data_IF_082030509726
#
_entry.id   IF_082030509726
#
_cell.length_a   1.000
_cell.length_b   1.000
_cell.length_c   1.000
_cell.angle_alpha   90.00
_cell.angle_beta   90.00
_cell.angle_gamma   90.00
#
_symmetry.space_group_name_H-M   'P 1'
#
loop_
_entity.id
_entity.type
_entity.pdbx_description
1 polymer ?
#
# COMPACT_ATOMS: atom_id res chain seq x y z
N UNK A 1 -16.04 16.20 -10.77
CA UNK A 1 -16.64 16.45 -9.15
C UNK A 1 -17.25 17.38 -8.77
N UNK A 2 -18.08 16.96 -8.20
CA UNK A 2 -18.35 18.27 -6.81
C UNK A 2 -17.25 18.32 -6.18
N UNK A 3 -17.37 19.31 -5.31
CA UNK A 3 -16.01 20.11 -4.54
C UNK A 3 -16.61 19.55 -3.37
N UNK A 4 -17.57 18.33 -2.89
CA UNK A 4 -17.38 18.04 -1.63
C UNK A 4 -17.69 16.43 -2.16
N UNK A 5 -17.09 16.11 -2.95
CA UNK A 5 -17.07 14.72 -3.51
C UNK A 5 -15.16 14.23 -3.86
N UNK A 6 -14.63 15.17 -4.05
CA UNK A 6 -12.90 15.24 -4.12
C UNK A 6 -12.51 14.14 -3.24
N UNK A 7 -12.39 14.76 -1.46
CA UNK A 7 -11.77 13.66 -0.98
C UNK A 7 -12.51 12.19 -1.31
N UNK A 8 -13.61 11.66 -0.73
CA UNK A 8 -13.69 10.70 -1.06
C UNK A 8 -13.39 9.90 -2.65
N UNK A 9 -14.11 10.50 -3.21
CA UNK A 9 -13.63 10.32 -4.73
C UNK A 9 -12.45 9.92 -5.12
N UNK A 10 -11.18 10.97 -4.49
CA UNK A 10 -9.68 10.87 -4.35
C UNK A 10 -9.15 9.56 -3.72
N UNK A 11 -10.11 9.39 -2.45
CA UNK A 11 -9.69 7.82 -0.98
C UNK A 11 -9.87 7.01 -2.31
N UNK A 12 -10.98 6.61 -2.81
CA UNK A 12 -11.82 5.42 -3.63
C UNK A 12 -11.13 5.22 -4.53
N UNK A 13 -10.37 6.43 -5.49
CA UNK A 13 -9.25 5.92 -6.55
C UNK A 13 -8.04 5.59 -6.13
N UNK A 14 -7.68 6.02 -5.17
CA UNK A 14 -6.09 5.63 -4.77
C UNK A 14 -6.32 3.99 -4.15
N UNK A 15 -7.68 3.52 -3.46
CA UNK A 15 -7.66 2.53 -3.08
C UNK A 15 -7.95 1.72 -4.46
N UNK A 16 -8.30 1.78 -5.25
CA UNK A 16 -8.44 1.01 -6.59
C UNK A 16 -6.53 0.86 -7.51
N UNK A 17 -6.62 1.82 -7.62
CA UNK A 17 -4.94 2.39 -7.90
C UNK A 17 -3.99 1.45 -7.40
N UNK A 18 -3.89 1.55 -5.77
CA UNK A 18 -2.76 0.85 -5.08
C UNK A 18 -3.29 -0.83 -5.09
N UNK A 19 -4.81 -1.34 -5.00
CA UNK A 19 -5.18 -2.99 -5.47
C UNK A 19 -4.49 -3.21 -6.80
N UNK A 20 -4.51 -2.13 -8.06
CA UNK A 20 -4.16 -2.52 -9.21
C UNK A 20 -2.62 -2.86 -9.22
N UNK A 21 -1.96 -2.07 -8.77
CA UNK A 21 -0.36 -2.13 -8.70
C UNK A 21 0.32 -2.70 -7.81
N UNK A 22 -0.62 -3.16 -6.83
CA UNK A 22 0.13 -4.14 -5.29
C UNK A 22 1.25 -3.42 -5.12
N UNK A 23 1.31 -1.88 -4.50
CA UNK A 23 2.28 -1.42 -3.55
C UNK A 23 1.66 -0.29 -2.87
N UNK A 24 1.53 0.16 -1.86
CA UNK A 24 1.06 1.52 -1.60
C UNK A 24 2.40 2.13 -1.79
N UNK A 25 3.58 1.82 -1.63
CA UNK A 25 4.95 3.48 -2.05
C UNK A 25 4.62 3.86 -3.20
N UNK A 26 4.50 2.93 -3.98
CA UNK A 26 4.34 3.19 -5.66
C UNK A 26 3.47 3.90 -5.95
N UNK A 27 2.37 3.17 -5.32
CA UNK A 27 1.02 4.50 -5.40
C UNK A 27 1.27 5.49 -4.74
N UNK A 28 1.41 6.03 -3.32
CA UNK A 28 1.82 7.34 -2.99
C UNK A 28 2.52 8.07 -3.99
N UNK A 29 3.46 7.65 -4.47
CA UNK A 29 4.94 8.21 -5.23
C UNK A 29 4.47 8.92 -6.59
N UNK A 30 3.19 8.39 -6.85
CA UNK A 30 2.62 8.41 -8.30
C UNK A 30 1.50 9.93 -7.68
N UNK A 31 1.07 9.53 -6.73
CA UNK A 31 -0.24 10.41 -6.80
C UNK A 31 -0.33 11.13 -5.42
N UNK A 32 0.28 11.27 -4.88
CA UNK A 32 1.03 12.30 -3.81
C UNK A 32 1.34 14.29 -4.84
N UNK A 33 2.60 13.92 -5.77
CA UNK A 33 2.21 15.25 -6.45
C UNK A 33 0.78 15.73 -7.16
N UNK A 34 -0.39 14.65 -7.82
CA UNK A 34 -1.52 15.50 -8.31
C UNK A 34 -2.18 15.95 -7.24
N UNK A 35 -1.98 15.20 -5.33
CA UNK A 35 -3.28 15.23 -4.59
C UNK A 35 -2.35 16.81 -4.29
N UNK A 36 -1.17 17.29 -4.46
CA UNK A 36 -0.39 18.52 -4.41
C UNK A 36 -0.80 19.42 -4.94
N UNK A 37 -0.89 19.06 -6.30
CA UNK A 37 -0.59 20.02 -7.10
C UNK A 37 -2.95 20.61 -7.17
N UNK A 38 -3.53 19.23 -6.62
CA UNK A 38 -4.78 19.14 -6.47
C UNK A 38 -5.28 20.55 -5.39
N UNK A 39 -4.94 20.30 -4.77
CA UNK A 39 -4.79 20.71 -2.90
C UNK A 39 -4.29 22.08 -3.24
N UNK A 40 -3.20 22.86 -3.91
CA UNK A 40 -3.07 24.38 -4.59
C UNK A 40 -4.44 24.95 -5.11
N UNK A 41 -4.47 24.00 -6.31
CA UNK A 41 -5.83 24.74 -6.86
C UNK A 41 -7.30 24.77 -6.38
N UNK A 42 -7.31 23.94 -5.47
CA UNK A 42 -8.87 23.82 -4.73
C UNK A 42 -8.10 25.11 -3.40
N UNK A 43 -7.00 25.19 -2.84
CA UNK A 43 -6.95 25.67 -1.85
C UNK A 43 -6.83 25.00 -0.63
N UNK A 44 -6.76 23.93 -0.69
CA UNK A 44 -6.89 23.46 0.51
C UNK A 44 -5.72 22.63 0.85
N UNK A 45 -5.95 22.16 2.48
CA UNK A 45 -4.54 22.00 3.16
C UNK A 45 -3.80 20.65 2.12
N UNK A 46 -2.72 20.58 1.73
CA UNK A 46 -1.72 19.85 1.09
C UNK A 46 -1.73 18.32 1.81
N UNK A 47 -1.51 18.69 3.54
CA UNK A 47 -1.53 17.43 4.32
C UNK A 47 -2.58 15.93 4.36
N UNK A 48 -4.10 17.08 4.20
CA UNK A 48 -4.89 16.20 4.10
C UNK A 48 -5.48 15.59 2.86
N UNK A 49 -5.27 16.21 1.70
CA UNK A 49 -4.94 15.24 0.25
C UNK A 49 -3.98 14.15 0.41
N UNK A 50 -3.00 14.69 0.90
CA UNK A 50 -1.56 13.56 0.84
C UNK A 50 -2.08 12.23 2.41
N UNK A 51 -2.74 12.90 2.92
CA UNK A 51 -3.45 11.42 3.85
C UNK A 51 -4.58 10.56 3.23
N UNK A 52 -5.05 11.45 2.42
CA UNK A 52 -6.19 10.58 1.69
C UNK A 52 -5.83 9.67 0.80
N UNK A 53 -4.57 10.08 0.15
CA UNK A 53 -3.76 9.13 -0.64
C UNK A 53 -3.32 7.89 -0.06
N UNK A 54 -2.51 8.31 1.37
CA UNK A 54 -1.93 7.54 2.14
C UNK A 54 -2.30 6.23 2.22
N UNK A 55 -3.68 6.84 3.17
CA UNK A 55 -4.81 5.71 3.18
C UNK A 55 -5.62 5.32 2.31
N UNK A 56 -5.81 5.85 1.44
CA UNK A 56 -6.10 4.92 0.50
C UNK A 56 -5.21 3.76 -0.31
N UNK A 57 -3.85 4.68 -0.11
CA UNK A 57 -2.73 3.33 -1.07
C UNK A 57 -2.13 1.80 0.03
N UNK A 58 -2.64 2.60 1.54
CA UNK A 58 -2.17 1.25 2.44
C UNK A 58 -3.51 0.43 2.48
N UNK A 59 -4.66 0.57 2.09
CA UNK A 59 -5.75 0.29 2.35
C UNK A 59 -5.93 -0.61 0.91
N UNK A 60 -5.77 -0.20 -0.48
CA UNK A 60 -5.75 -1.41 -1.69
C UNK A 60 -4.47 -1.72 -1.56
N UNK A 61 -3.28 -1.68 -1.29
CA UNK A 61 -2.21 -2.69 -0.94
C UNK A 61 -2.16 -3.79 -0.06
N UNK A 62 -3.06 -3.75 1.06
CA UNK A 62 -3.45 -4.39 2.19
C UNK A 62 -4.15 -5.48 1.63
N UNK A 63 -5.09 -5.09 0.71
CA UNK A 63 -5.96 -6.18 -0.05
C UNK A 63 -5.69 -6.46 -1.36
N UNK A 64 -4.56 -6.18 -1.46
CA UNK A 64 -3.57 -6.75 -3.43
C UNK A 64 -3.51 -7.78 -3.05
N UNK A 65 -3.68 -9.06 -4.41
CA UNK A 65 -3.43 -10.30 -4.22
C UNK A 65 -2.06 -10.55 -4.74
N UNK A 66 -1.56 -9.50 -6.04
CA UNK A 66 -0.33 -9.35 -6.05
C UNK A 66 0.55 -8.21 -5.24
N UNK A 67 0.31 -8.01 -4.18
CA UNK A 67 1.24 -7.04 -3.11
C UNK A 67 2.69 -8.21 -2.99
N UNK A 68 3.79 -7.20 -2.87
CA UNK A 68 4.84 -7.82 -1.72
C UNK A 68 4.71 -8.29 -0.52
N UNK A 69 3.65 -7.20 0.30
CA UNK A 69 3.80 -7.85 1.83
C UNK A 69 2.47 -8.60 2.01
N UNK A 70 1.10 -9.01 1.02
CA UNK A 70 0.51 -10.03 0.95
C UNK A 70 1.24 -11.35 0.96
N UNK A 71 2.30 -11.63 -0.12
CA UNK A 71 2.71 -12.83 -1.27
C UNK A 71 3.88 -12.88 0.32
N UNK A 72 4.46 -12.13 0.74
CA UNK A 72 5.16 -12.20 2.22
C UNK A 72 4.55 -12.67 3.73
N UNK A 73 3.51 -12.23 3.58
CA UNK A 73 2.88 -12.88 4.97
C UNK A 73 2.04 -14.13 4.50
N UNK A 74 1.68 -14.33 3.65
CA UNK A 74 1.01 -15.82 3.03
C UNK A 74 1.89 -17.01 2.80
N UNK A 75 2.84 -16.50 2.50
CA UNK A 75 4.52 -17.33 2.24
C UNK A 75 5.56 -17.66 3.28
N UNK A 76 5.09 -17.06 4.89
CA UNK A 76 5.94 -16.78 6.03
C UNK A 76 4.88 -18.12 6.67
N UNK A 77 3.32 -17.62 6.39
CA UNK A 77 2.96 -18.59 7.39
C UNK A 77 1.96 -20.04 6.74
N UNK A 78 2.62 -20.25 5.59
CA UNK A 78 1.99 -21.23 4.71
C UNK A 78 0.79 -21.32 4.68
N UNK A 79 -0.24 -20.32 3.92
CA UNK A 79 -1.40 -19.93 3.99
C UNK A 79 -1.71 -19.31 2.60
N UNK A 80 -3.07 -20.01 1.77
CA UNK A 80 -3.43 -18.93 0.29
C UNK A 80 -3.81 -17.80 0.23
N UNK A 81 -3.28 -17.15 -0.48
CA UNK A 81 -3.90 -15.76 -0.57
C UNK A 81 -5.37 -15.35 -0.82
N UNK A 82 -5.87 -16.41 -1.17
CA UNK A 82 -7.45 -15.75 -1.10
C UNK A 82 -8.20 -16.00 0.57
N UNK A 83 -7.78 -17.02 1.11
CA UNK A 83 -8.15 -17.38 2.18
C UNK A 83 -7.52 -16.02 3.32
N UNK A 84 -5.80 -15.13 3.31
CA UNK A 84 -5.92 -13.70 3.77
C UNK A 84 -6.20 -13.07 3.63
N UNK A 85 -7.22 -12.80 2.01
CA UNK A 85 -7.87 -11.92 1.74
C UNK A 85 -9.07 -11.83 2.12
N UNK A 86 -10.08 -13.25 2.53
CA UNK A 86 -11.59 -12.75 3.30
C UNK A 86 -11.18 -12.52 4.76
N UNK A 87 -10.01 -12.83 4.94
CA UNK A 87 -10.50 -12.47 6.97
C UNK A 87 -9.53 -10.95 6.39
N UNK A 88 -9.02 -10.54 5.52
CA UNK A 88 -8.35 -9.32 5.91
C UNK A 88 -9.80 -8.11 5.12
N UNK A 89 -10.41 -8.28 4.11
CA UNK A 89 -11.44 -7.87 3.92
C UNK A 89 -12.57 -7.45 4.97
N UNK A 90 -12.67 -8.32 5.78
CA UNK A 90 -13.19 -8.04 6.97
C UNK A 90 -12.87 -7.04 7.97
N UNK A 91 -11.80 -7.67 8.25
CA UNK A 91 -10.83 -6.48 8.72
C UNK A 91 -10.96 -4.81 8.34
N UNK A 92 -10.78 -4.42 7.57
CA UNK A 92 -9.86 -3.60 6.43
C UNK A 92 -11.39 -2.71 6.46
N UNK A 93 -12.63 -3.41 5.31
CA UNK A 93 -13.40 -3.04 4.71
C UNK A 93 -14.11 -2.00 6.30
N UNK A 94 -14.47 -1.91 7.18
CA UNK A 94 -15.27 -1.27 7.94
C UNK A 94 -14.52 -0.27 8.26
N UNK A 95 -13.01 -0.39 8.60
CA UNK A 95 -12.54 0.95 8.70
C UNK A 95 -12.13 2.01 7.62
N UNK A 96 -12.22 1.41 5.84
CA UNK A 96 -12.59 1.58 4.83
C UNK A 96 -13.84 2.89 4.66
N UNK A 97 -14.80 2.48 5.44
CA UNK A 97 -15.94 2.56 5.38
C UNK A 97 -16.32 3.76 6.47
N UNK A 98 -15.72 3.83 7.04
CA UNK A 98 -15.62 4.58 8.35
C UNK A 98 -14.71 6.24 7.38
N UNK A 99 -13.37 5.57 7.24
CA UNK A 99 -12.54 6.64 6.92
C UNK A 99 -13.44 7.73 5.30
N UNK A 100 -14.04 6.82 4.84
CA UNK A 100 -14.74 7.37 3.55
C UNK A 100 -16.00 7.89 3.98
N UNK A 101 -16.91 7.41 5.28
CA UNK A 101 -17.89 8.36 5.36
C UNK A 101 -17.11 9.80 6.10
N UNK A 102 -16.01 9.79 7.01
CA UNK A 102 -15.25 11.08 7.46
C UNK A 102 -15.35 11.67 6.43
N UNK A 103 -14.74 11.16 5.03
CA UNK A 103 -14.02 12.29 4.00
C UNK A 103 -15.72 12.53 3.22
N UNK A 104 -16.91 12.00 3.25
CA UNK A 104 -17.68 12.95 2.88
C UNK A 104 -18.39 13.70 4.11
N UNK A 105 -18.06 13.22 4.66
CA UNK A 105 -18.23 14.69 6.08
C UNK A 105 -17.39 15.54 5.85
N UNK A 106 -16.18 15.98 6.03
CA UNK A 106 -15.14 16.95 5.78
C UNK A 106 -15.56 17.16 4.21
N UNK A 107 -15.92 16.66 3.09
CA UNK A 107 -15.99 17.01 2.01
C UNK A 107 -16.74 18.51 1.47
N UNK A 108 -18.30 18.24 2.56
CA UNK A 108 -19.31 18.97 3.05
C UNK A 108 -18.86 20.70 3.29
N UNK A 109 -17.34 20.92 3.83
CA UNK A 109 -16.96 22.33 4.05
C UNK A 109 -16.54 23.30 2.46
N UNK A 110 -16.15 21.69 1.87
CA UNK A 110 -15.50 22.63 0.74
C UNK A 110 -16.27 23.21 -0.51
N UNK A 111 -15.25 24.41 -1.00
CA UNK A 111 -16.50 25.26 -2.24
C UNK A 111 -16.04 24.47 -3.46
N UNK A 112 -17.09 25.26 -3.99
CA UNK A 112 -17.09 24.13 -5.81
C UNK A 112 -16.31 24.42 -6.26
N UNK A 113 -15.48 23.43 -6.93
CA UNK A 113 -14.52 23.42 -8.35
C UNK A 113 -15.09 24.58 -8.80
N UNK A 114 -14.12 25.58 -9.76
CA UNK A 114 -14.04 26.52 -10.74
C UNK A 114 -14.04 25.83 -11.98
N UNK A 115 -14.96 25.15 -13.13
CA UNK A 115 -15.08 24.88 -14.44
C UNK A 115 -13.50 23.54 -14.57
N UNK A 116 -14.28 22.30 -14.20
CA UNK A 116 -13.62 20.73 -15.08
C UNK A 116 -13.73 20.94 -16.14
N UNK A 117 -12.79 21.14 -16.99
CA UNK A 117 -12.90 20.70 -18.17
C UNK A 117 -13.11 18.91 -18.39
N UNK A 118 -13.60 18.60 -19.57
CA UNK A 118 -14.64 17.83 -19.56
C UNK A 118 -13.19 16.60 -19.60
N UNK A 119 -14.07 15.65 -18.98
CA UNK A 119 -13.48 14.30 -18.90
C UNK A 119 -12.89 12.97 -19.82
N UNK A 120 -11.78 13.09 -19.71
CA UNK A 120 -10.92 12.16 -21.23
C UNK A 120 -11.22 10.90 -20.35
N UNK A 121 -12.39 10.29 -21.03
CA UNK A 121 -12.51 8.95 -20.63
C UNK A 121 -11.60 8.18 -21.17
N UNK A 122 -10.56 8.37 -21.99
CA UNK A 122 -9.90 7.67 -22.42
C UNK A 122 -8.61 7.76 -21.88
N UNK A 123 -8.67 8.43 -21.06
CA UNK A 123 -7.33 8.62 -19.63
C UNK A 123 -7.39 7.56 -18.92
N UNK A 124 -8.95 7.11 -18.53
CA UNK A 124 -8.82 5.63 -17.52
C UNK A 124 -8.51 4.87 -18.19
N UNK A 125 -8.78 4.63 -19.33
CA UNK A 125 -8.30 2.85 -20.07
C UNK A 125 -7.59 2.27 -19.40
N UNK A 126 -6.13 2.82 -19.27
CA UNK A 126 -4.71 2.32 -18.42
C UNK A 126 -5.18 1.98 -17.24
N UNK A 127 -5.82 2.38 -16.21
CA UNK A 127 -6.06 1.71 -14.66
C UNK A 127 -7.31 0.72 -15.32
N UNK A 128 -8.54 0.50 -16.19
CA UNK A 128 -9.17 -0.45 -15.99
C UNK A 128 -8.46 -1.52 -16.55
N UNK A 129 -7.24 -1.81 -17.56
CA UNK A 129 -6.63 -2.67 -18.07
C UNK A 129 -5.75 -2.76 -16.80
N UNK A 130 -5.44 -2.45 -16.37
CA UNK A 130 -3.95 -2.73 -15.12
C UNK A 130 -5.12 -3.52 -13.88
N UNK A 131 -6.38 -2.68 -13.71
CA UNK A 131 -6.93 -3.46 -12.77
C UNK A 131 -7.51 -5.00 -13.06
N UNK A 132 -8.28 -5.06 -14.02
CA UNK A 132 -8.59 -6.16 -14.98
C UNK A 132 -8.20 -7.15 -15.27
N UNK A 133 -6.66 -6.95 -15.96
CA UNK A 133 -5.30 -8.25 -15.66
C UNK A 133 -5.10 -8.51 -14.44
N UNK A 134 -4.84 -7.88 -13.29
CA UNK A 134 -4.62 -7.80 -12.05
C UNK A 134 -5.38 -8.97 -11.27
N UNK A 135 -7.14 -8.57 -11.68
CA UNK A 135 -7.87 -9.45 -11.33
C UNK A 135 -8.02 -10.52 -11.89
N UNK A 136 -7.90 -11.13 -13.22
CA UNK A 136 -7.71 -12.25 -14.26
C UNK A 136 -6.52 -13.04 -13.64
N UNK A 137 -5.37 -12.56 -12.63
CA UNK A 137 -4.60 -13.19 -11.95
C UNK A 137 -3.20 -13.18 -12.83
N UNK A 138 -2.79 -12.26 -13.39
CA UNK A 138 -1.83 -12.07 -14.41
C UNK A 138 -0.88 -11.96 -14.07
N UNK A 139 0.68 -12.39 -14.02
CA UNK A 139 1.56 -11.79 -13.51
C UNK A 139 2.01 -10.49 -13.75
N UNK A 140 2.49 -9.76 -12.33
CA UNK A 140 2.25 -8.79 -11.85
C UNK A 140 3.12 -7.29 -13.00
N UNK A 141 4.71 -8.13 -13.55
CA UNK A 141 5.57 -7.37 -14.40
C UNK A 141 4.98 -7.11 -15.96
N UNK A 142 3.87 -8.66 -16.29
CA UNK A 142 3.09 -8.32 -17.56
C UNK A 142 1.72 -7.05 -17.61
N UNK A 143 1.33 -7.24 -16.04
CA UNK A 143 0.25 -5.62 -15.58
C UNK A 143 0.91 -4.78 -15.80
N UNK A 144 1.64 -4.43 -15.26
CA UNK A 144 2.44 -2.90 -15.47
C UNK A 144 3.02 -2.92 -16.38
N UNK A 145 3.75 -3.80 -17.20
CA UNK A 145 3.96 -3.40 -18.95
C UNK A 145 2.98 -2.94 -19.58
N UNK A 146 1.68 -3.71 -19.34
CA UNK A 146 0.40 -3.90 -19.93
C UNK A 146 0.46 -2.10 -19.55
N UNK A 147 0.28 -1.77 -18.59
CA UNK A 147 -0.43 -0.49 -18.37
C UNK A 147 0.33 0.73 -19.04
N UNK A 148 1.84 0.33 -18.61
CA UNK A 148 2.92 1.60 -19.80
C UNK A 148 2.58 1.65 -20.76
N UNK A 149 2.52 0.36 -21.57
CA UNK A 149 2.33 0.62 -22.85
C UNK A 149 0.92 1.02 -23.59
N UNK A 150 0.12 0.36 -22.58
CA UNK A 150 -1.47 1.50 -23.20
C UNK A 150 -1.39 2.77 -22.67
N UNK A 151 -0.73 3.02 -21.54
CA UNK A 151 -0.77 4.88 -21.32
C UNK A 151 0.42 5.78 -22.18
N UNK A 152 1.25 5.00 -22.97
CA UNK A 152 2.00 5.19 -23.61
C UNK A 152 1.29 5.64 -25.26
N UNK A 153 0.88 4.27 -25.89
CA UNK A 153 0.10 5.13 -26.48
C UNK A 153 -1.29 5.96 -26.49
N UNK A 154 -2.05 5.46 -25.60
CA UNK A 154 -2.87 6.55 -25.34
C UNK A 154 -2.48 8.31 -24.99
N UNK A 155 -1.51 8.07 -24.61
CA UNK A 155 -0.67 9.70 -24.08
C UNK A 155 -0.12 10.40 -25.42
N UNK A 156 0.41 9.38 -26.47
CA UNK A 156 0.91 10.16 -27.86
C UNK A 156 -0.40 10.03 -28.61
N UNK A 157 -1.26 9.34 -28.61
CA UNK A 157 -2.48 9.62 -29.51
C UNK A 157 -3.61 10.77 -29.23
N UNK A 158 -3.25 11.00 -27.79
CA UNK A 158 -4.45 12.02 -26.92
C UNK A 158 -3.70 13.46 -27.62
N UNK A 159 -2.19 13.43 -27.84
CA UNK A 159 -1.31 14.68 -28.03
C UNK A 159 -0.52 15.15 -26.64
N UNK A 160 -0.73 14.26 -25.67
CA UNK A 160 -0.32 15.38 -24.05
C UNK A 160 1.14 14.84 -23.80
N UNK A 161 2.14 13.86 -24.77
CA UNK A 161 3.31 13.55 -24.77
C UNK A 161 3.93 13.15 -26.10
N UNK A 162 4.97 13.35 -26.98
CA UNK A 162 5.61 12.52 -27.73
C UNK A 162 6.49 11.30 -27.35
N UNK A 163 6.69 10.41 -28.31
CA UNK A 163 7.22 9.27 -27.93
C UNK A 163 8.55 9.42 -27.18
N UNK A 164 9.47 10.25 -27.43
CA UNK A 164 10.44 10.80 -26.92
C UNK A 164 10.57 11.54 -25.51
N UNK A 165 9.07 12.17 -25.41
CA UNK A 165 8.93 12.99 -23.88
C UNK A 165 8.11 11.14 -23.31
N UNK A 166 7.33 10.26 -23.37
CA UNK A 166 7.37 9.52 -22.89
C UNK A 166 8.58 8.23 -22.69
N UNK A 167 9.92 8.03 -23.04
CA UNK A 167 10.43 7.60 -22.87
C UNK A 167 11.72 8.25 -21.98
N UNK A 168 11.50 9.63 -22.02
CA UNK A 168 11.96 10.42 -21.03
C UNK A 168 11.28 10.47 -19.44
N UNK A 169 9.76 10.49 -19.64
CA UNK A 169 9.54 10.19 -18.39
C UNK A 169 9.35 9.07 -17.81
N UNK A 170 9.42 7.93 -18.35
CA UNK A 170 10.39 6.57 -17.52
C UNK A 170 11.71 6.93 -17.12
N UNK A 171 12.06 7.65 -17.46
CA UNK A 171 13.84 7.52 -17.19
C UNK A 171 13.48 8.32 -15.84
N UNK A 172 13.04 9.55 -15.77
CA UNK A 172 12.29 10.29 -14.83
C UNK A 172 12.17 9.41 -13.78
N UNK A 173 10.86 8.64 -14.12
CA UNK A 173 10.28 7.29 -13.17
C UNK A 173 11.17 6.49 -12.85
N UNK A 174 12.38 5.79 -13.05
CA UNK A 174 13.68 5.06 -13.03
C UNK A 174 14.34 6.22 -11.73
N UNK A 175 14.71 7.54 -12.12
CA UNK A 175 15.54 8.02 -10.93
C UNK A 175 14.88 8.14 -10.25
N UNK A 176 14.18 8.64 -10.09
CA UNK A 176 12.65 8.91 -8.75
C UNK A 176 12.76 7.69 -7.84
N UNK A 177 12.86 6.68 -8.16
CA UNK A 177 12.87 5.46 -7.64
C UNK A 177 14.41 5.37 -6.78
N UNK A 178 15.13 5.77 -7.58
CA UNK A 178 17.18 5.89 -7.43
C UNK A 178 17.59 5.55 -5.55
N UNK A 179 16.73 7.11 -5.18
CA UNK A 179 16.58 7.43 -3.72
C UNK A 179 16.24 5.93 -2.33
N UNK A 180 14.89 6.06 -3.05
CA UNK A 180 14.12 4.70 -2.42
C UNK A 180 14.69 3.80 -2.26
N UNK A 181 15.12 3.24 -3.42
CA UNK A 181 16.34 2.37 -3.42
C UNK A 181 17.22 2.08 -2.86
N UNK A 182 18.28 3.13 -2.51
CA UNK A 182 19.71 3.32 -2.25
C UNK A 182 18.94 3.14 -0.56
N UNK A 183 17.92 3.88 -0.19
CA UNK A 183 17.66 4.06 1.13
C UNK A 183 17.10 2.43 1.62
N UNK A 184 16.52 2.10 1.02
CA UNK A 184 16.03 0.71 1.01
C UNK A 184 17.27 -0.52 1.20
N UNK A 185 17.99 -0.61 0.24
CA UNK A 185 19.11 -1.00 0.34
C UNK A 185 20.37 -1.22 1.98
N UNK A 186 20.50 0.62 1.87
CA UNK A 186 20.62 0.97 3.37
C UNK A 186 20.48 0.18 4.30
N UNK A 187 18.89 0.21 4.20
CA UNK A 187 18.39 -0.03 5.66
C UNK A 187 18.53 -1.56 5.52
N UNK A 188 18.20 -2.17 4.95
CA UNK A 188 18.53 -3.58 4.45
C UNK A 188 19.70 -4.12 5.34
N UNK A 189 20.99 -3.26 4.86
CA UNK A 189 22.30 -3.97 5.20
C UNK A 189 22.55 -3.48 6.19
N UNK A 190 21.55 -2.42 7.36
CA UNK A 190 21.92 -1.95 8.80
C UNK A 190 20.95 -3.24 9.44
N UNK A 191 19.58 -3.83 8.80
CA UNK A 191 18.88 -4.66 9.77
C UNK A 191 19.36 -5.98 9.61
N UNK A 192 20.07 -6.44 8.64
CA UNK A 192 21.02 -7.81 8.97
C UNK A 192 22.55 -8.09 9.52
N UNK A 193 22.59 -6.34 9.48
CA UNK A 193 23.97 -6.39 10.95
C UNK A 193 23.39 -6.75 12.19
N UNK A 194 22.37 -6.09 12.33
CA UNK A 194 20.77 -5.83 13.48
C UNK A 194 20.91 -7.44 14.10
N UNK A 195 20.12 -8.38 12.90
CA UNK A 195 19.75 -9.39 12.98
C UNK A 195 20.98 -10.28 13.75
N UNK A 196 21.78 -10.27 12.63
CA UNK A 196 23.08 -11.06 13.01
C UNK A 196 23.75 -10.96 14.93
N UNK A 197 23.54 -9.30 14.56
CA UNK A 197 23.64 -9.51 16.54
C UNK A 197 22.70 -9.38 17.46
N UNK A 198 21.85 -10.60 16.94
CA UNK A 198 20.48 -10.93 17.83
C UNK A 198 19.92 -9.99 18.46
N UNK A 199 19.63 -8.93 18.12
CA UNK A 199 18.64 -7.58 17.82
C UNK A 199 17.36 -8.13 18.24
N UNK A 200 17.08 -8.72 16.74
CA UNK A 200 15.69 -8.33 16.45
C UNK A 200 15.68 -10.01 17.23
N UNK A 201 15.81 -11.12 18.07
CA UNK A 201 16.08 -12.18 18.89
C UNK A 201 15.34 -11.67 19.86
N UNK A 202 16.58 -10.44 20.81
CA UNK A 202 16.32 -9.52 21.95
C UNK A 202 15.06 -9.22 21.85
N UNK A 203 14.23 -8.25 20.93
CA UNK A 203 13.32 -7.86 21.04
C UNK A 203 11.85 -8.93 20.92
N UNK A 204 12.01 -10.17 20.39
CA UNK A 204 11.13 -11.33 20.09
C UNK A 204 11.31 -11.95 21.75
N UNK A 205 12.33 -12.20 22.37
CA UNK A 205 12.42 -12.78 23.70
C UNK A 205 11.79 -12.05 24.84
N UNK A 206 11.67 -10.71 24.60
CA UNK A 206 11.22 -9.16 25.64
C UNK A 206 10.08 -9.31 25.20
N UNK A 207 9.20 -9.32 24.03
CA UNK A 207 7.60 -9.19 23.47
C UNK A 207 6.91 -10.91 23.90
N UNK A 208 7.62 -11.88 23.88
CA UNK A 208 7.17 -13.38 23.87
C UNK A 208 6.82 -13.21 25.30
N UNK A 209 7.90 -13.13 25.80
CA UNK A 209 7.80 -13.50 27.71
C UNK A 209 6.46 -13.09 28.63
N UNK A 210 5.68 -12.64 27.86
CA UNK A 210 4.38 -12.30 28.46
C UNK A 210 3.63 -12.93 27.88
N UNK A 211 3.26 -13.62 27.26
CA UNK A 211 1.97 -14.45 26.53
C UNK A 211 1.49 -15.22 27.13
N UNK A 212 -0.15 -14.69 27.39
CA UNK A 212 -0.91 -15.18 28.26
C UNK A 212 -1.97 -15.36 27.34
N UNK A 213 -1.92 -16.97 26.27
CA UNK A 213 -3.14 -17.25 25.68
C UNK A 213 -3.17 -16.54 24.66
N UNK A 214 -4.16 -16.85 23.30
CA UNK A 214 -4.36 -16.62 21.96
C UNK A 214 -4.21 -14.93 21.53
N UNK A 215 -5.28 -14.17 22.45
CA UNK A 215 -5.10 -13.03 22.56
C UNK A 215 -4.23 -12.18 22.43
N UNK A 216 -3.26 -12.44 23.91
CA UNK A 216 -1.80 -12.30 24.11
C UNK A 216 -0.55 -12.43 22.75
N UNK A 217 -1.29 -13.56 21.89
CA UNK A 217 0.17 -14.05 21.14
C UNK A 217 -0.04 -13.35 19.74
N UNK A 218 -1.75 -12.92 19.66
CA UNK A 218 -1.90 -12.12 18.80
C UNK A 218 -1.55 -10.72 18.94
N UNK A 219 -1.56 -9.89 19.59
CA UNK A 219 -1.54 -8.61 20.12
C UNK A 219 0.44 -8.46 19.76
N UNK A 220 1.16 -9.45 20.57
CA UNK A 220 2.60 -9.46 20.47
C UNK A 220 3.15 -9.71 18.92
N UNK A 221 2.32 -10.35 18.03
CA UNK A 221 2.61 -10.81 16.73
C UNK A 221 2.33 -9.36 16.08
N UNK A 222 1.16 -8.67 16.04
CA UNK A 222 0.94 -7.32 15.51
C UNK A 222 2.11 -6.04 16.22
N UNK A 223 2.09 -6.01 17.26
CA UNK A 223 3.48 -5.72 17.75
C UNK A 223 4.62 -5.74 17.26
N UNK A 224 5.20 -6.83 17.34
CA UNK A 224 6.30 -7.43 16.96
C UNK A 224 6.39 -6.88 15.85
N UNK A 225 5.82 -7.38 14.77
CA UNK A 225 6.02 -6.80 12.90
C UNK A 225 5.96 -5.10 12.78
N UNK A 226 5.08 -4.50 13.99
CA UNK A 226 4.65 -2.97 13.96
C UNK A 226 6.12 -2.60 14.41
N UNK A 227 6.72 -3.14 15.37
CA UNK A 227 8.10 -2.18 15.77
C UNK A 227 9.17 -2.62 14.89
N UNK A 228 9.11 -3.86 14.30
CA UNK A 228 10.56 -3.68 13.11
C UNK A 228 10.37 -3.37 12.30
N UNK A 229 8.81 -3.03 11.60
CA UNK A 229 8.58 -1.89 10.65
C UNK A 229 9.24 -0.46 10.82
N UNK A 230 8.54 -0.10 11.94
CA UNK A 230 9.29 1.26 12.23
C UNK A 230 11.06 1.38 12.42
N UNK A 231 11.33 0.00 12.81
CA UNK A 231 13.02 0.08 12.28
C UNK A 231 13.66 0.08 10.88
N UNK A 232 13.08 -0.62 10.40
CA UNK A 232 13.00 -0.90 8.63
C UNK A 232 12.46 -0.24 7.53
N UNK A 233 11.28 0.75 8.14
CA UNK A 233 10.39 1.64 6.85
C UNK A 233 10.66 0.90 5.51
N UNK A 234 10.48 -0.38 5.91
CA UNK A 234 9.87 -1.18 5.36
C UNK A 234 9.19 -2.59 5.34
N UNK A 235 7.13 -2.71 5.33
CA UNK A 235 6.83 -3.54 5.74
C UNK A 235 7.06 -4.68 5.08
N UNK A 236 7.48 -5.34 3.80
CA UNK A 236 7.39 -6.22 3.01
C UNK A 236 8.90 -7.14 4.20
N UNK A 237 9.83 -6.45 4.51
CA UNK A 237 11.03 -6.42 4.97
C UNK A 237 10.81 -6.93 6.76
N UNK A 238 9.96 -6.45 7.31
CA UNK A 238 9.50 -6.10 8.28
C UNK A 238 8.38 -8.21 8.58
N UNK A 239 7.66 -7.88 7.52
CA UNK A 239 6.86 -9.79 7.11
C UNK A 239 8.01 -10.62 7.33
N UNK A 240 8.57 -10.37 6.31
CA UNK A 240 9.62 -11.37 5.86
C UNK A 240 10.61 -11.71 7.23
N UNK A 241 10.77 -10.85 7.80
CA UNK A 241 12.08 -11.24 9.26
C UNK A 241 11.24 -11.61 10.36
N UNK A 242 9.86 -11.27 11.11
CA UNK A 242 9.29 -11.61 11.62
C UNK A 242 8.02 -12.93 11.57
N UNK A 243 8.22 -13.11 9.73
CA UNK A 243 7.39 -14.22 9.48
C UNK A 243 7.28 -15.67 10.42
N UNK A 244 8.41 -15.75 10.43
CA UNK A 244 8.65 -17.39 11.18
C UNK A 244 8.62 -17.67 12.20
N UNK A 245 8.81 -16.22 12.85
CA UNK A 245 8.44 -16.27 14.51
C UNK A 245 7.05 -16.09 14.96
N UNK A 246 6.26 -15.50 14.26
CA UNK A 246 4.44 -15.42 13.95
C UNK A 246 4.31 -16.61 14.05
N UNK A 247 4.94 -17.50 13.17
CA UNK A 247 4.71 -18.76 12.49
C UNK A 247 4.57 -19.73 14.46
N UNK A 248 5.83 -19.55 14.70
CA UNK A 248 6.32 -20.43 15.99
C UNK A 248 5.36 -20.58 17.41
N UNK A 249 4.87 -18.83 16.85
CA UNK A 249 4.02 -18.02 18.11
C UNK A 249 2.61 -18.99 17.88
N UNK A 250 1.88 -18.82 16.54
CA UNK A 250 0.99 -19.08 15.76
C UNK A 250 0.85 -20.85 16.53
N UNK A 251 1.81 -21.61 16.21
CA UNK A 251 2.05 -23.29 16.10
C UNK A 251 1.60 -23.27 17.68
N UNK A 252 2.39 -22.69 18.42
CA UNK A 252 2.29 -22.45 19.78
C UNK A 252 0.84 -22.69 20.34
N UNK A 253 0.64 -21.37 20.19
CA UNK A 253 -0.87 -21.19 21.12
C UNK A 253 -1.91 -21.82 19.81
N UNK A 254 -1.91 -22.08 19.06
CA UNK A 254 -3.00 -22.51 17.65
C UNK A 254 -3.52 -21.23 17.35
N UNK A 255 -3.40 -20.51 16.66
CA UNK A 255 -3.85 -19.45 16.19
C UNK A 255 -4.07 -19.91 14.47
N UNK A 256 -4.86 -19.38 13.98
CA UNK A 256 -5.41 -19.65 12.57
C UNK A 256 -3.89 -18.48 11.84
N UNK A 257 -3.32 -20.02 10.93
CA UNK A 257 -2.67 -19.06 10.30
C UNK A 257 -3.04 -17.87 9.32
N UNK A 258 -4.35 -18.23 8.90
CA UNK A 258 -4.81 -16.97 7.68
C UNK A 258 -4.85 -15.55 8.49
N UNK A 259 -5.44 -15.29 9.90
CA UNK A 259 -5.31 -14.27 10.94
C UNK A 259 -4.39 -13.78 10.84
N UNK A 260 -2.75 -14.91 11.34
CA UNK A 260 -1.71 -14.72 11.67
C UNK A 260 -1.09 -13.53 10.27
N UNK A 261 -1.53 -14.61 9.02
CA UNK A 261 -0.78 -13.53 8.21
C UNK A 261 -1.53 -12.00 7.58
N UNK A 262 -2.76 -12.14 8.03
CA UNK A 262 -3.45 -10.87 8.10
C UNK A 262 -2.70 -9.66 8.82
N UNK A 263 -2.91 -10.56 10.21
CA UNK A 263 -1.90 -9.41 11.43
C UNK A 263 -0.57 -9.12 10.74
N UNK A 264 0.22 -9.59 10.40
CA UNK A 264 1.65 -9.27 10.20
C UNK A 264 1.60 -7.84 8.77
N UNK A 265 0.69 -8.46 7.64
CA UNK A 265 0.19 -7.48 6.88
C UNK A 265 -0.51 -6.26 7.36
N UNK A 266 -1.43 -6.34 7.70
CA UNK A 266 -2.08 -5.24 8.60
C UNK A 266 -1.12 -4.01 9.63
N UNK A 267 -1.18 -5.03 10.22
CA UNK A 267 -0.18 -4.21 11.41
C UNK A 267 1.27 -3.44 11.14
N UNK A 268 1.71 -4.07 9.86
CA UNK A 268 2.93 -3.72 9.34
C UNK A 268 2.58 -2.70 8.65
N UNK A 269 1.50 -2.23 7.50
CA UNK A 269 0.40 -1.07 6.75
C UNK A 269 0.39 -0.03 8.13
N UNK A 270 -0.17 -0.61 9.14
CA UNK A 270 -0.47 0.40 9.83
C UNK A 270 0.51 1.50 10.36
N UNK A 271 1.77 0.35 10.68
CA UNK A 271 3.57 1.02 11.23
C UNK A 271 3.42 2.25 10.20
N UNK A 272 3.98 1.41 8.92
CA UNK A 272 4.04 2.25 7.82
C UNK A 272 3.53 3.72 7.68
N UNK A 273 2.25 3.93 8.07
CA UNK A 273 1.46 4.91 8.01
C UNK A 273 1.99 6.18 8.99
N UNK A 274 3.01 5.51 9.71
CA UNK A 274 2.92 6.77 10.98
C UNK A 274 5.03 7.34 9.94
N UNK A 275 5.53 6.54 9.41
CA UNK A 275 6.90 6.88 8.66
C UNK A 275 6.72 7.73 7.45
#
# INVERSE_FOLDING_TARGET
LPSNMVLPGLFIATCFISLSIGTSVGTIVALVPIASGLAQTMQLDVALLTAVVVGGAFFGDNLSFISDTTIAATSTQGCKMNDKFRVNFFITLPAAIITLALYVFLGQEMQPLVNVHGINYLKILPYIAVLSTAIAGMNVMLVLTIGLAITGVIGVLDGSFDVFEWFHSMGDGILSMGELTIITMLAGGVFEIVQKKGGIDFIIAKTTAGIKGKRGAEAVIGLMVAIVDLCTANNTVAIISTGNIARRISERFELDKRKVASLLDTCSCCAQGFI
#
